data_IF_601830686935
#
_entry.id   IF_601830686935
#
_cell.length_a   1.000
_cell.length_b   1.000
_cell.length_c   1.000
_cell.angle_alpha   90.00
_cell.angle_beta   90.00
_cell.angle_gamma   90.00
#
_symmetry.space_group_name_H-M   'P 1'
#
loop_
_entity.id
_entity.type
_entity.pdbx_description
1 polymer ?
#
# COMPACT_ATOMS: atom_id res chain seq x y z
N UNK A 1 -44.22 33.50 0.67
CA UNK A 1 -43.32 33.02 -0.05
C UNK A 1 -42.02 32.30 0.37
N UNK A 2 -42.20 31.16 0.77
CA UNK A 2 -40.71 30.35 1.42
C UNK A 2 -40.00 29.81 0.57
N UNK A 3 -38.67 30.37 0.18
CA UNK A 3 -37.96 29.45 -0.73
C UNK A 3 -36.77 28.82 -0.49
N UNK A 4 -36.76 27.14 -0.19
CA UNK A 4 -35.54 26.41 0.35
C UNK A 4 -34.73 26.43 -0.60
N UNK A 5 -33.28 26.80 -0.28
CA UNK A 5 -32.01 26.54 -1.40
C UNK A 5 -31.47 25.35 -0.08
N UNK A 6 -31.30 24.21 -1.22
CA UNK A 6 -30.59 23.18 -0.64
C UNK A 6 -29.62 23.04 -1.85
N UNK A 7 -28.24 23.32 -1.14
CA UNK A 7 -26.94 23.09 -1.56
C UNK A 7 -26.30 21.42 -1.73
N UNK A 8 -26.85 21.08 -3.02
CA UNK A 8 -26.45 19.73 -3.66
C UNK A 8 -24.62 19.42 -4.37
N UNK A 9 -24.30 21.27 -3.58
CA UNK A 9 -22.79 20.69 -4.32
C UNK A 9 -21.77 19.45 -3.78
N UNK A 10 -21.88 19.08 -2.99
CA UNK A 10 -21.18 17.74 -1.97
C UNK A 10 -22.01 16.41 -2.74
N UNK A 11 -23.25 16.37 -3.02
CA UNK A 11 -23.93 15.63 -3.32
C UNK A 11 -23.37 15.17 -4.90
N UNK A 12 -23.78 16.21 -5.85
CA UNK A 12 -23.11 16.18 -7.15
C UNK A 12 -21.55 16.03 -7.56
N UNK A 13 -20.71 16.17 -5.92
CA UNK A 13 -18.99 15.79 -6.14
C UNK A 13 -19.16 14.49 -6.05
N UNK A 14 -19.77 14.00 -5.05
CA UNK A 14 -19.78 12.62 -4.71
C UNK A 14 -20.59 11.47 -5.75
N UNK A 15 -21.34 11.52 -6.82
CA UNK A 15 -21.64 11.23 -7.91
C UNK A 15 -21.03 11.33 -8.63
N UNK A 16 -20.47 12.49 -9.29
CA UNK A 16 -19.44 12.47 -9.82
C UNK A 16 -18.38 11.53 -10.32
N UNK A 17 -17.44 11.45 -8.43
CA UNK A 17 -16.53 10.68 -7.60
C UNK A 17 -16.78 9.25 -8.21
N UNK A 18 -18.15 8.51 -7.58
CA UNK A 18 -18.60 7.13 -7.87
C UNK A 18 -18.40 7.35 -9.56
N UNK A 19 -19.22 8.00 -10.47
CA UNK A 19 -19.09 7.62 -11.82
C UNK A 19 -17.96 7.45 -12.73
N UNK A 20 -16.44 8.11 -11.87
CA UNK A 20 -15.08 7.78 -12.41
C UNK A 20 -14.65 6.68 -12.05
N UNK A 21 -14.92 6.60 -10.06
CA UNK A 21 -14.44 5.18 -10.23
C UNK A 21 -15.23 3.70 -10.79
N UNK A 22 -16.40 3.86 -10.93
CA UNK A 22 -16.99 2.99 -11.76
C UNK A 22 -16.23 1.93 -13.10
N UNK A 23 -16.15 3.74 -13.57
CA UNK A 23 -15.62 3.96 -15.55
C UNK A 23 -14.30 3.63 -14.87
N UNK A 24 -13.64 4.07 -14.24
CA UNK A 24 -11.94 3.90 -13.98
C UNK A 24 -11.68 2.01 -14.25
N UNK A 25 -12.52 1.43 -13.04
CA UNK A 25 -12.39 -0.05 -13.05
C UNK A 25 -12.98 -0.95 -13.86
N UNK A 26 -13.38 -0.56 -14.96
CA UNK A 26 -13.97 -0.88 -15.77
C UNK A 26 -12.96 -0.98 -17.06
N UNK A 27 -12.29 0.22 -17.51
CA UNK A 27 -11.14 0.43 -17.50
C UNK A 27 -9.81 -0.20 -17.64
N UNK A 28 -9.43 -0.36 -16.08
CA UNK A 28 -8.44 -1.13 -15.67
C UNK A 28 -8.73 -2.67 -15.54
N UNK A 29 -9.79 -3.18 -16.00
CA UNK A 29 -10.12 -4.50 -15.74
C UNK A 29 -10.36 -4.88 -17.35
N UNK A 30 -10.85 -3.97 -17.83
CA UNK A 30 -10.41 -4.33 -19.67
C UNK A 30 -9.58 -4.86 -20.63
N UNK A 31 -8.54 -3.95 -20.05
CA UNK A 31 -7.02 -3.85 -21.02
C UNK A 31 -6.36 -5.58 -20.20
N UNK A 32 -6.52 -5.90 -18.83
CA UNK A 32 -5.53 -7.19 -18.56
C UNK A 32 -6.64 -7.97 -19.55
N UNK A 33 -8.04 -8.52 -18.77
CA UNK A 33 -8.78 -9.44 -19.62
C UNK A 33 -8.87 -9.82 -21.50
N UNK A 34 -8.58 -8.23 -22.16
CA UNK A 34 -8.33 -8.29 -23.35
C UNK A 34 -6.95 -9.00 -23.79
N UNK A 35 -6.14 -8.38 -23.11
CA UNK A 35 -4.68 -9.03 -23.17
C UNK A 35 -4.62 -11.05 -23.13
N UNK A 36 -5.01 -11.06 -21.86
CA UNK A 36 -5.59 -12.44 -21.78
C UNK A 36 -5.96 -13.28 -22.49
N UNK A 37 -7.14 -12.73 -23.14
CA UNK A 37 -8.23 -13.36 -24.28
C UNK A 37 -7.02 -13.35 -25.57
N UNK A 38 -6.73 -12.05 -26.00
CA UNK A 38 -5.47 -12.54 -27.38
C UNK A 38 -4.32 -13.65 -27.78
N UNK A 39 -3.78 -13.56 -26.12
CA UNK A 39 -2.90 -14.82 -25.61
C UNK A 39 -3.22 -16.06 -25.92
N UNK A 40 -4.72 -16.49 -25.44
CA UNK A 40 -5.63 -17.44 -25.41
C UNK A 40 -5.92 -17.72 -26.59
N UNK A 41 -6.53 -17.00 -27.46
CA UNK A 41 -6.97 -17.03 -29.13
C UNK A 41 -5.50 -17.54 -29.73
N UNK A 42 -4.38 -16.93 -29.51
CA UNK A 42 -3.02 -16.81 -30.26
C UNK A 42 -2.67 -18.59 -30.14
N UNK A 43 -2.96 -19.16 -28.81
CA UNK A 43 -2.60 -20.08 -28.27
C UNK A 43 -3.50 -21.59 -28.95
N UNK A 44 -4.70 -20.82 -28.81
CA UNK A 44 -5.94 -21.66 -29.41
C UNK A 44 -5.50 -22.43 -31.03
N UNK A 45 -5.31 -21.09 -31.67
CA UNK A 45 -5.32 -21.12 -33.47
C UNK A 45 -3.82 -21.57 -33.74
N UNK A 46 -3.02 -22.41 -32.68
CA UNK A 46 -1.87 -23.17 -33.43
C UNK A 46 -0.60 -22.65 -32.27
N UNK A 47 -0.36 -21.27 -31.74
CA UNK A 47 0.77 -20.99 -31.18
C UNK A 47 1.49 -21.96 -29.91
N UNK A 48 0.42 -22.93 -29.71
CA UNK A 48 0.93 -23.64 -28.63
C UNK A 48 2.08 -24.84 -28.74
N UNK A 49 2.08 -25.18 -30.43
CA UNK A 49 2.98 -25.74 -30.87
C UNK A 49 4.67 -24.92 -31.04
N UNK A 50 4.25 -23.79 -31.26
CA UNK A 50 5.62 -22.85 -31.25
C UNK A 50 6.35 -22.55 -29.93
N UNK A 51 7.89 -22.17 -30.26
CA UNK A 51 8.53 -21.50 -29.06
C UNK A 51 8.21 -20.67 -27.79
N UNK A 52 7.09 -20.05 -28.39
CA UNK A 52 6.54 -19.02 -27.61
C UNK A 52 5.59 -18.99 -26.39
N UNK A 53 4.94 -20.55 -26.55
CA UNK A 53 3.84 -20.41 -26.02
C UNK A 53 3.76 -20.41 -24.43
N UNK A 54 5.31 -20.46 -23.92
CA UNK A 54 5.25 -20.66 -22.73
C UNK A 54 5.58 -18.86 -22.24
N UNK A 55 5.84 -18.17 -22.58
CA UNK A 55 5.27 -16.67 -22.71
C UNK A 55 3.97 -16.37 -22.50
N UNK A 56 3.24 -16.41 -23.54
CA UNK A 56 1.96 -16.25 -23.82
C UNK A 56 1.15 -16.94 -22.04
N UNK A 57 1.36 -17.90 -22.36
CA UNK A 57 0.60 -18.54 -20.79
C UNK A 57 1.17 -17.88 -19.31
N UNK A 58 2.80 -17.64 -19.43
CA UNK A 58 3.21 -16.32 -18.10
C UNK A 58 2.92 -15.41 -18.48
N UNK A 59 2.71 -14.47 -19.64
CA UNK A 59 1.69 -13.44 -19.79
C UNK A 59 0.56 -13.02 -19.09
N UNK A 60 -0.56 -14.33 -19.43
CA UNK A 60 -1.61 -14.63 -19.43
C UNK A 60 -2.23 -15.19 -17.75
N UNK A 61 -0.78 -15.23 -17.19
CA UNK A 61 -1.11 -15.73 -15.82
C UNK A 61 -0.49 -15.05 -15.08
N UNK A 62 -0.01 -13.86 -15.65
CA UNK A 62 0.27 -12.19 -14.92
C UNK A 62 -0.61 -11.82 -14.58
N UNK A 63 -1.64 -11.32 -16.00
CA UNK A 63 -2.13 -10.34 -15.92
C UNK A 63 -3.87 -10.84 -15.28
N UNK A 64 -3.55 -11.83 -14.93
CA UNK A 64 -4.92 -13.16 -14.18
C UNK A 64 -4.73 -12.60 -12.78
N UNK A 65 -3.07 -12.90 -12.31
CA UNK A 65 -2.82 -12.25 -10.83
C UNK A 65 -3.44 -10.92 -10.62
N UNK A 66 -2.70 -10.18 -12.10
CA UNK A 66 -3.04 -8.62 -11.56
C UNK A 66 -4.33 -8.38 -11.40
N UNK A 67 -5.29 -9.06 -12.28
CA UNK A 67 -7.03 -8.49 -11.73
C UNK A 67 -7.30 -9.17 -10.61
N UNK A 68 -6.81 -10.22 -10.29
CA UNK A 68 -7.53 -10.95 -8.56
C UNK A 68 -6.73 -9.54 -7.64
N UNK A 69 -5.43 -9.31 -7.67
CA UNK A 69 -4.82 -8.08 -6.74
C UNK A 69 -6.14 -6.85 -6.78
N UNK A 70 -6.06 -6.57 -7.71
CA UNK A 70 -7.42 -5.21 -8.33
C UNK A 70 -8.66 -5.31 -7.57
N UNK A 71 -9.13 -6.93 -8.08
CA UNK A 71 -10.66 -6.97 -7.15
C UNK A 71 -10.36 -7.04 -5.82
N UNK A 72 -9.62 -8.02 -5.28
CA UNK A 72 -9.12 -7.70 -3.74
C UNK A 72 -9.13 -6.30 -3.32
N UNK A 73 -8.61 -5.39 -3.87
CA UNK A 73 -8.25 -3.69 -3.69
C UNK A 73 -9.21 -3.26 -4.00
N UNK A 74 -10.10 -3.56 -4.68
CA UNK A 74 -11.78 -2.93 -4.77
C UNK A 74 -12.72 -3.33 -3.42
N UNK A 75 -12.75 -4.55 -3.45
CA UNK A 75 -13.49 -4.84 -2.60
C UNK A 75 -12.85 -4.27 -0.78
N UNK A 76 -11.92 -4.63 -0.51
CA UNK A 76 -11.22 -3.84 1.00
C UNK A 76 -11.94 -1.68 0.87
N UNK A 77 -11.57 -1.40 -0.43
CA UNK A 77 -12.30 0.08 -0.43
C UNK A 77 -13.19 -0.17 -0.28
N UNK A 78 -14.44 -0.92 -0.93
CA UNK A 78 -16.06 -1.00 -0.86
C UNK A 78 -16.15 -1.44 0.96
N UNK A 79 -15.61 -2.01 1.22
CA UNK A 79 -16.00 -2.78 2.67
C UNK A 79 -15.74 -1.55 3.78
N UNK A 80 -14.36 -0.36 3.37
CA UNK A 80 -14.05 0.89 3.80
C UNK A 80 -15.66 1.88 3.73
N UNK A 81 -14.98 2.15 2.63
CA UNK A 81 -16.59 3.16 1.63
C UNK A 81 -17.35 2.67 3.00
N UNK A 82 -18.19 1.50 2.85
CA UNK A 82 -19.75 1.18 3.69
C UNK A 82 -19.90 1.22 4.96
N UNK A 83 -18.65 2.08 5.45
CA UNK A 83 -18.08 1.73 7.45
C UNK A 83 -18.40 0.22 7.44
N UNK A 84 -18.75 -1.08 6.80
CA UNK A 84 -18.81 -2.32 7.68
C UNK A 84 -17.31 -3.19 7.96
N UNK A 85 -16.71 -2.54 8.10
CA UNK A 85 -15.27 -3.03 7.95
C UNK A 85 -15.29 -2.15 9.46
N UNK A 86 -15.30 -2.92 10.72
CA UNK A 86 -14.73 -3.17 11.90
C UNK A 86 -13.59 -3.54 11.66
N UNK A 87 -12.59 -2.56 12.14
CA UNK A 87 -11.14 -2.76 12.97
C UNK A 87 -11.06 -3.54 13.57
N UNK A 88 -10.22 -5.01 13.65
CA UNK A 88 -9.86 -5.57 15.02
C UNK A 88 -8.71 -5.14 15.46
N UNK A 89 -8.67 -3.95 16.46
CA UNK A 89 -8.17 -3.11 16.80
C UNK A 89 -7.37 -3.68 18.32
N UNK A 90 -5.83 -4.15 18.28
CA UNK A 90 -5.18 -4.85 19.40
C UNK A 90 -3.65 -3.91 19.94
N UNK A 91 -3.24 -4.13 21.46
CA UNK A 91 -2.50 -3.33 21.53
C UNK A 91 -1.18 -4.13 21.45
N UNK A 92 -0.52 -4.05 20.06
CA UNK A 92 0.44 -4.58 19.33
C UNK A 92 1.99 -4.08 19.57
N UNK A 93 3.08 -4.76 19.98
CA UNK A 93 3.82 -4.06 19.94
C UNK A 93 4.77 -4.24 18.57
N UNK A 94 4.35 -2.33 18.20
CA UNK A 94 4.77 -2.42 16.67
C UNK A 94 6.51 -2.25 16.54
N UNK A 95 7.34 -2.45 17.47
CA UNK A 95 8.70 -2.55 17.50
C UNK A 95 9.11 -4.01 16.54
N UNK A 96 8.36 -5.36 17.20
CA UNK A 96 8.39 -6.76 16.70
C UNK A 96 7.46 -6.84 15.24
N UNK A 97 6.57 -6.06 15.40
CA UNK A 97 5.46 -6.24 14.04
C UNK A 97 6.57 -5.55 12.99
N UNK A 98 6.85 -4.49 13.11
CA UNK A 98 7.41 -3.77 11.57
C UNK A 98 8.96 -4.68 11.24
N UNK A 99 9.36 -5.23 12.54
CA UNK A 99 10.53 -6.19 12.36
C UNK A 99 10.10 -7.29 10.98
N UNK A 100 8.89 -7.96 11.91
CA UNK A 100 8.67 -9.10 11.15
C UNK A 100 8.17 -8.78 9.79
N UNK A 101 7.30 -8.01 9.82
CA UNK A 101 7.47 -7.51 8.21
C UNK A 101 8.65 -7.20 7.17
N UNK A 102 9.53 -6.34 7.78
CA UNK A 102 10.61 -6.17 7.15
C UNK A 102 11.70 -7.49 6.86
N UNK A 103 11.45 -8.40 7.67
CA UNK A 103 12.14 -10.05 7.92
C UNK A 103 11.94 -10.20 6.55
N UNK A 104 10.41 -10.34 6.20
CA UNK A 104 10.07 -11.50 5.25
C UNK A 104 10.58 -10.50 3.89
N UNK A 105 10.56 -9.20 4.00
CA UNK A 105 11.28 -8.11 2.46
C UNK A 105 12.53 -9.02 2.57
N UNK A 106 13.66 -8.79 3.16
CA UNK A 106 14.79 -9.03 3.30
C UNK A 106 15.14 -10.82 3.08
N UNK A 107 14.49 -11.71 3.35
CA UNK A 107 14.25 -13.23 2.86
C UNK A 107 13.76 -13.46 1.02
N UNK A 108 12.68 -12.68 0.71
CA UNK A 108 12.35 -12.78 -1.09
C UNK A 108 13.39 -11.97 -1.39
N UNK A 109 14.13 -11.03 -0.85
CA UNK A 109 15.69 -10.27 -1.32
C UNK A 109 16.80 -11.33 -1.62
N UNK A 110 17.12 -11.86 -0.81
CA UNK A 110 18.02 -12.99 -0.78
C UNK A 110 17.53 -14.52 -1.66
N UNK A 111 16.31 -14.51 -2.14
CA UNK A 111 15.75 -15.67 -3.15
C UNK A 111 15.99 -14.90 -4.47
N UNK A 112 16.08 -14.09 -4.53
CA UNK A 112 16.29 -13.09 -6.19
C UNK A 112 17.49 -12.35 -5.81
N UNK A 113 18.32 -12.78 -6.64
CA UNK A 113 19.31 -11.86 -7.12
C UNK A 113 19.27 -10.68 -7.76
N UNK A 114 18.27 -10.78 -8.57
CA UNK A 114 17.97 -9.43 -9.19
C UNK A 114 17.29 -8.22 -8.73
N UNK A 115 17.33 -8.54 -7.05
CA UNK A 115 16.33 -7.54 -6.28
C UNK A 115 18.08 -6.90 -6.06
N UNK A 116 18.33 -5.60 -6.29
CA UNK A 116 19.34 -4.38 -5.32
C UNK A 116 18.90 -3.69 -4.16
N UNK A 117 17.86 -4.01 -4.06
CA UNK A 117 17.77 -2.76 -2.45
C UNK A 117 18.02 -3.45 -1.08
N UNK A 118 18.83 -2.39 0.21
CA UNK A 118 18.40 -2.95 0.95
C UNK A 118 17.71 -2.24 2.31
N UNK A 119 17.06 -2.85 3.16
CA UNK A 119 16.33 -2.45 3.94
C UNK A 119 16.90 -1.83 5.19
N UNK A 120 16.88 -0.65 5.63
CA UNK A 120 18.01 -0.48 7.08
C UNK A 120 16.90 0.18 7.85
N UNK A 121 16.99 -0.13 9.36
CA UNK A 121 16.71 -0.18 10.09
C UNK A 121 16.67 0.89 10.93
N UNK A 122 16.24 2.24 11.32
CA UNK A 122 16.59 3.29 11.74
C UNK A 122 15.58 3.67 12.84
N UNK A 123 15.01 2.38 13.88
CA UNK A 123 14.30 2.79 14.78
C UNK A 123 14.88 2.22 16.18
N UNK A 124 14.61 2.55 17.49
CA UNK A 124 15.10 2.00 19.02
C UNK A 124 13.96 0.48 19.14
N UNK A 125 15.38 -0.10 19.79
CA UNK A 125 14.67 -1.60 19.66
C UNK A 125 13.86 -1.79 20.75
N UNK A 126 13.86 -0.78 22.18
CA UNK A 126 12.85 -0.86 22.92
C UNK A 126 11.16 -1.34 21.78
N UNK A 127 10.58 -1.89 23.17
CA UNK A 127 8.64 -2.28 22.69
C UNK A 127 8.13 -1.01 22.31
N UNK A 128 7.82 -0.78 21.32
CA UNK A 128 6.95 0.86 21.52
C UNK A 128 5.61 -0.03 20.72
N UNK A 129 4.26 -0.01 21.86
CA UNK A 129 3.14 -0.52 21.86
C UNK A 129 1.91 0.54 20.96
N UNK A 130 1.35 0.01 20.41
CA UNK A 130 0.14 0.70 19.21
C UNK A 130 -1.13 -0.30 19.40
N UNK A 131 -2.20 0.63 19.45
CA UNK A 131 -3.52 -0.11 19.13
C UNK A 131 -3.46 0.21 18.01
N UNK A 132 -3.40 -0.86 17.02
CA UNK A 132 -3.72 -1.06 15.60
C UNK A 132 -4.53 -2.31 15.28
N UNK A 133 -4.88 -2.50 14.04
CA UNK A 133 -5.50 -3.91 13.84
C UNK A 133 -4.28 -4.55 12.54
N UNK A 134 -3.50 -5.14 12.76
CA UNK A 134 -2.23 -5.91 12.24
C UNK A 134 -2.06 -6.56 10.88
N UNK A 135 -3.43 -6.53 10.50
CA UNK A 135 -3.69 -7.35 9.15
C UNK A 135 -3.67 -6.02 8.04
N UNK A 136 -4.50 -5.07 8.64
CA UNK A 136 -4.92 -3.76 8.02
C UNK A 136 -3.54 -3.20 7.59
N UNK A 137 -2.65 -2.62 9.18
CA UNK A 137 -1.71 -2.35 8.89
C UNK A 137 -0.47 -3.16 7.59
N UNK A 138 -0.37 -4.14 8.12
CA UNK A 138 0.40 -5.10 7.30
C UNK A 138 0.35 -4.42 5.58
N UNK A 139 -1.08 -4.29 5.00
CA UNK A 139 -1.48 -3.82 4.24
C UNK A 139 -1.19 -2.77 4.01
N UNK A 140 -0.90 -1.89 4.61
CA UNK A 140 -0.31 -0.48 4.70
C UNK A 140 0.99 -0.45 4.25
N UNK A 141 2.02 -0.79 4.97
CA UNK A 141 3.40 -1.11 5.03
C UNK A 141 3.68 -1.69 3.94
N UNK A 142 3.20 -2.88 3.40
CA UNK A 142 3.30 -3.59 2.09
C UNK A 142 3.09 -2.71 1.08
N UNK A 143 1.98 -2.00 1.01
CA UNK A 143 1.61 -1.12 -0.31
C UNK A 143 2.70 0.14 -0.33
N UNK A 144 3.50 0.52 1.08
CA UNK A 144 4.51 1.65 0.67
C UNK A 144 5.97 0.85 0.26
N UNK A 145 6.15 -0.28 0.80
CA UNK A 145 7.14 -0.69 0.90
C UNK A 145 7.43 -1.88 -1.03
N UNK A 146 6.38 -2.32 -0.84
CA UNK A 146 6.45 -2.25 -2.33
C UNK A 146 5.95 -1.32 -3.35
N UNK A 147 5.60 -0.28 -3.42
CA UNK A 147 6.27 1.15 -3.94
C UNK A 147 7.46 1.47 -3.78
N UNK A 148 8.70 1.33 -3.04
CA UNK A 148 9.79 1.66 -2.88
C UNK A 148 10.41 0.72 -3.54
N UNK A 149 10.71 -0.18 -3.33
CA UNK A 149 11.16 -1.10 -4.36
C UNK A 149 10.77 -0.92 -5.39
N UNK A 150 9.49 -0.93 -6.43
CA UNK A 150 9.25 -1.22 -7.67
C UNK A 150 9.38 0.50 -8.06
N UNK A 151 9.69 1.41 -7.38
CA UNK A 151 10.09 2.62 -7.97
C UNK A 151 11.49 2.97 -7.39
N UNK A 152 12.20 2.05 -7.43
CA UNK A 152 13.63 2.24 -7.31
C UNK A 152 14.50 0.73 -8.20
N UNK A 153 14.60 1.66 -9.32
CA UNK A 153 14.66 0.14 -10.75
C UNK A 153 16.21 -0.06 -10.61
N UNK A 154 16.87 0.42 -10.01
CA UNK A 154 18.26 0.51 -9.95
C UNK A 154 18.79 -0.02 -8.90
N UNK A 155 18.14 -0.24 -7.91
CA UNK A 155 18.34 -0.35 -6.21
C UNK A 155 18.04 1.13 -6.00
N UNK A 156 19.29 0.28 -4.23
CA UNK A 156 19.06 1.89 -3.31
C UNK A 156 18.89 1.09 -2.16
N UNK A 157 18.65 2.42 -1.18
CA UNK A 157 18.10 1.90 0.26
C UNK A 157 16.88 1.97 0.28
N UNK A 158 16.23 1.20 1.53
CA UNK A 158 15.07 1.76 1.62
C UNK A 158 14.89 1.92 3.39
N UNK A 159 15.12 3.13 3.95
CA UNK A 159 15.07 2.88 4.84
C UNK A 159 13.94 3.50 6.38
N UNK A 160 13.53 2.76 6.93
CA UNK A 160 12.22 2.77 8.03
C UNK A 160 12.98 2.80 9.60
N UNK A 161 12.21 4.89 9.26
CA UNK A 161 12.55 5.20 10.79
C UNK A 161 11.26 5.41 11.66
N UNK A 162 11.31 5.28 12.76
CA UNK A 162 10.37 4.95 13.91
C UNK A 162 10.64 5.68 15.12
N UNK A 163 9.48 7.06 15.54
CA UNK A 163 9.28 8.08 16.46
C UNK A 163 8.77 8.10 16.77
N UNK A 164 8.83 7.98 18.71
CA UNK A 164 7.51 8.55 19.19
C UNK A 164 7.59 10.03 19.66
N UNK A 165 6.42 9.95 20.04
CA UNK A 165 6.12 11.71 21.15
C UNK A 165 5.40 11.04 22.02
N UNK A 166 4.84 11.66 23.19
CA UNK A 166 4.26 11.29 24.07
C UNK A 166 2.79 10.84 23.58
N UNK A 167 1.98 11.35 22.52
CA UNK A 167 0.59 11.07 22.15
C UNK A 167 0.68 10.71 20.58
N UNK A 168 1.92 10.61 20.08
CA UNK A 168 1.87 10.07 18.49
C UNK A 168 2.93 9.37 18.53
N UNK A 169 2.97 8.14 17.47
CA UNK A 169 4.08 7.15 17.13
C UNK A 169 4.16 7.88 15.33
N UNK A 170 5.17 7.81 14.66
CA UNK A 170 5.47 7.70 14.07
C UNK A 170 6.51 7.10 12.93
N UNK A 171 6.17 6.86 11.70
CA UNK A 171 7.20 5.93 11.01
C UNK A 171 7.03 6.42 9.82
N UNK A 172 8.54 6.58 9.34
CA UNK A 172 8.78 7.18 8.07
C UNK A 172 9.49 5.80 7.38
N UNK A 173 8.99 5.96 6.04
CA UNK A 173 9.74 4.78 4.93
C UNK A 173 10.12 5.90 3.62
N UNK A 174 11.43 5.51 3.49
CA UNK A 174 12.04 6.47 2.44
C UNK A 174 12.85 5.89 1.73
N UNK A 175 12.67 5.91 0.36
CA UNK A 175 13.66 5.49 -0.60
C UNK A 175 14.36 6.38 -1.46
N UNK A 176 15.37 5.80 -2.42
CA UNK A 176 16.38 6.30 -2.77
C UNK A 176 15.95 6.23 -4.49
N UNK A 177 14.19 6.16 -4.64
CA UNK A 177 14.19 5.59 -5.82
C UNK A 177 13.60 6.69 -6.69
N UNK A 178 13.18 6.66 -8.10
CA UNK A 178 12.72 7.96 -8.98
C UNK A 178 12.02 9.13 -8.53
N UNK A 179 11.59 8.97 -7.34
CA UNK A 179 10.60 9.89 -6.90
C UNK A 179 9.82 10.73 -7.39
N UNK A 180 8.98 10.83 -6.80
CA UNK A 180 7.22 12.11 -7.07
C UNK A 180 7.12 13.92 -7.37
N UNK A 181 7.43 13.50 -8.98
CA UNK A 181 7.25 15.02 -9.44
C UNK A 181 6.27 15.93 -8.65
N UNK A 182 6.63 17.21 -8.26
CA UNK A 182 5.87 18.16 -7.28
C UNK A 182 4.44 18.05 -7.46
N UNK A 183 3.83 18.46 -9.03
CA UNK A 183 2.95 18.09 -9.65
C UNK A 183 1.85 17.36 -8.70
N UNK A 184 2.28 15.68 -9.00
CA UNK A 184 1.55 14.64 -8.92
C UNK A 184 1.65 14.78 -7.27
N UNK A 185 2.22 15.29 -6.43
CA UNK A 185 1.91 14.85 -4.82
C UNK A 185 0.86 15.30 -4.18
N UNK A 186 -0.23 16.03 -4.75
CA UNK A 186 -1.19 16.19 -3.88
C UNK A 186 -2.32 15.00 -4.51
N UNK A 187 -2.10 14.29 -5.66
CA UNK A 187 -3.05 13.67 -6.09
C UNK A 187 -2.56 12.11 -6.05
N UNK A 188 -1.57 11.29 -5.26
CA UNK A 188 -0.44 10.09 -5.24
C UNK A 188 -1.82 8.95 -4.38
N UNK A 189 -2.42 9.88 -3.54
CA UNK A 189 -3.12 9.15 -2.61
C UNK A 189 -4.79 9.26 -3.36
N UNK A 190 -5.06 9.37 -4.16
CA UNK A 190 -6.46 9.69 -5.58
C UNK A 190 -6.22 8.68 -5.68
N UNK A 191 -7.64 7.35 -6.21
CA UNK A 191 -7.78 6.54 -6.64
C UNK A 191 -7.46 5.83 -7.90
N UNK A 192 -7.10 5.09 -8.62
CA UNK A 192 -6.40 5.05 -9.86
C UNK A 192 -5.13 6.10 -10.07
N UNK A 193 -4.93 6.69 -9.42
CA UNK A 193 -3.76 8.25 -9.70
C UNK A 193 -2.28 7.01 -9.95
N UNK A 194 -2.02 7.71 -11.09
CA UNK A 194 -0.78 7.03 -11.48
C UNK A 194 0.17 8.59 -11.71
N UNK A 195 1.44 8.35 -11.54
CA UNK A 195 2.11 9.31 -11.97
C UNK A 195 2.80 9.27 -13.52
N UNK A 196 3.17 8.22 -13.88
CA UNK A 196 3.32 7.18 -15.61
C UNK A 196 2.44 6.40 -15.35
N UNK A 197 1.53 6.29 -16.60
CA UNK A 197 0.39 5.30 -16.66
C UNK A 197 1.16 3.96 -17.31
N UNK A 198 2.05 4.44 -18.70
CA UNK A 198 2.42 3.18 -18.71
C UNK A 198 3.64 2.52 -18.39
N UNK A 199 4.37 3.45 -17.96
CA UNK A 199 5.39 2.29 -16.70
C UNK A 199 5.01 1.60 -15.44
N UNK A 200 4.04 2.42 -15.13
CA UNK A 200 3.00 1.63 -14.19
C UNK A 200 2.44 0.53 -14.27
N UNK A 201 1.71 0.18 -15.71
CA UNK A 201 0.85 -0.55 -15.98
C UNK A 201 2.22 -2.13 -16.37
N UNK A 202 3.00 -1.87 -17.33
CA UNK A 202 4.06 -2.59 -17.20
C UNK A 202 4.41 -3.44 -15.98
N UNK A 203 4.91 -2.67 -14.90
CA UNK A 203 5.00 -3.02 -13.56
C UNK A 203 3.95 -3.39 -12.66
N UNK A 204 2.14 -3.82 -13.14
CA UNK A 204 1.10 -4.35 -12.42
C UNK A 204 0.37 -3.36 -11.52
N UNK A 205 0.75 -2.54 -11.22
CA UNK A 205 -0.10 -1.66 -9.93
C UNK A 205 -1.02 -1.03 -10.73
N UNK A 206 -1.79 -1.12 -9.49
CA UNK A 206 -3.70 -0.78 -9.50
C UNK A 206 -3.57 0.93 -9.58
N UNK A 207 -3.21 1.36 -9.44
CA UNK A 207 -3.16 2.65 -8.46
C UNK A 207 -4.30 2.90 -7.42
N UNK A 208 -4.51 1.58 -6.29
CA UNK A 208 -5.41 2.04 -5.80
C UNK A 208 -4.36 1.68 -4.02
N UNK A 209 -3.53 0.81 -3.81
CA UNK A 209 -2.66 0.70 -2.81
C UNK A 209 -2.45 1.82 -1.69
N UNK A 210 -1.94 3.13 -2.26
CA UNK A 210 -1.38 4.59 -1.66
C UNK A 210 -3.66 4.66 -1.16
N UNK A 211 -4.43 4.62 -1.83
CA UNK A 211 -5.70 5.56 -1.48
C UNK A 211 -6.34 4.39 -0.25
N UNK A 212 -5.98 2.99 -0.24
CA UNK A 212 -6.03 1.76 0.35
C UNK A 212 -5.53 2.35 2.27
N UNK A 213 -4.35 2.52 1.87
CA UNK A 213 -3.43 2.87 3.01
C UNK A 213 -3.61 3.95 3.66
N UNK A 214 -3.81 5.45 2.69
CA UNK A 214 -4.29 6.52 3.32
C UNK A 214 -6.28 6.09 4.02
N UNK A 215 -6.94 5.75 3.48
CA UNK A 215 -8.04 5.19 4.37
C UNK A 215 -8.05 4.23 5.23
N UNK A 216 -7.31 3.18 5.63
CA UNK A 216 -7.00 2.45 6.75
C UNK A 216 -6.07 2.87 8.22
N UNK A 217 -4.81 4.16 7.74
CA UNK A 217 -4.48 5.10 8.53
C UNK A 217 -5.61 6.10 8.87
N UNK A 218 -6.63 6.86 7.96
CA UNK A 218 -7.37 7.36 8.72
C UNK A 218 -8.48 6.64 9.35
N UNK A 219 -8.76 5.72 9.33
CA UNK A 219 -9.65 4.48 10.13
C UNK A 219 -9.03 3.81 12.07
N UNK A 220 -7.74 4.13 11.72
CA UNK A 220 -6.90 4.13 12.55
C UNK A 220 -6.89 5.64 13.80
N UNK A 221 -7.09 6.78 13.09
CA UNK A 221 -7.23 7.58 14.02
C UNK A 221 -5.86 8.70 13.69
N UNK A 222 -5.36 8.19 12.47
CA UNK A 222 -3.68 8.34 11.98
C UNK A 222 -3.55 10.08 10.41
N UNK A 223 -2.41 9.46 10.40
CA UNK A 223 -2.53 10.83 8.93
C UNK A 223 -1.75 9.49 8.16
N UNK A 224 -1.30 10.10 6.73
CA UNK A 224 -0.04 9.40 6.10
C UNK A 224 -0.06 10.54 4.98
N UNK A 225 0.87 11.12 5.06
CA UNK A 225 1.72 12.43 3.96
C UNK A 225 2.92 11.40 2.77
N UNK A 226 3.43 12.53 1.90
CA UNK A 226 4.38 12.35 1.67
C UNK A 226 5.18 13.19 0.88
N UNK A 227 6.76 13.32 1.36
CA UNK A 227 7.65 14.02 0.53
C UNK A 227 8.55 13.47 -0.45
N UNK A 228 8.64 14.19 -1.44
CA UNK A 228 9.35 13.56 -2.31
C UNK A 228 10.03 14.49 -3.28
N UNK A 229 11.48 14.27 -3.68
CA UNK A 229 12.05 15.36 -4.84
C UNK A 229 12.21 14.54 -6.07
N UNK A 230 11.82 14.71 -7.12
CA UNK A 230 12.11 13.61 -8.76
C UNK A 230 13.65 13.83 -8.63
N UNK A 231 13.66 12.45 -9.10
CA UNK A 231 15.41 12.12 -9.13
C UNK A 231 15.93 12.01 -8.12
N UNK A 232 15.38 12.01 -6.80
CA UNK A 232 15.91 11.73 -5.26
C UNK A 232 15.27 10.53 -4.64
N UNK A 233 14.21 10.57 -4.88
CA UNK A 233 13.51 9.36 -4.33
C UNK A 233 12.08 10.00 -3.28
N UNK A 234 11.51 9.10 -2.11
CA UNK A 234 10.58 9.70 -1.43
C UNK A 234 10.76 9.25 -0.35
N UNK A 235 10.07 10.23 0.35
CA UNK A 235 9.28 9.54 2.22
C UNK A 235 7.72 9.42 2.64
N UNK A 236 7.40 8.49 2.98
CA UNK A 236 6.44 8.41 3.29
C UNK A 236 6.24 8.27 4.80
N UNK A 237 5.39 9.36 5.33
CA UNK A 237 5.36 9.32 6.45
C UNK A 237 3.40 8.96 7.12
N UNK A 238 4.16 7.96 8.72
CA UNK A 238 2.41 7.57 8.53
C UNK A 238 2.58 7.99 10.28
N UNK A 239 1.66 8.92 10.54
CA UNK A 239 1.34 8.89 12.57
C UNK A 239 0.07 8.50 12.76
N UNK A 240 0.64 7.61 13.67
CA UNK A 240 -0.71 7.00 14.98
C UNK A 240 -0.73 7.53 16.22
N UNK A 241 -2.16 7.71 16.93
CA UNK A 241 -2.62 7.80 18.08
C UNK A 241 -1.20 7.30 19.02
N UNK A 242 -0.50 7.30 19.50
CA UNK A 242 0.63 6.58 20.52
C UNK A 242 0.38 7.50 22.20
N UNK A 243 -0.52 6.53 23.08
CA UNK A 243 -0.62 6.67 24.60
C UNK A 243 1.01 5.97 25.21
N UNK A 244 2.08 6.76 25.67
CA UNK A 244 2.87 6.64 26.96
C UNK A 244 2.84 6.03 27.99
N UNK A 245 1.18 6.39 28.25
CA UNK A 245 0.94 6.42 29.68
C UNK A 245 0.43 4.35 29.56
N UNK A 246 -0.54 3.91 28.47
CA UNK A 246 -0.90 2.90 28.45
C UNK A 246 -0.05 1.76 28.64
N UNK A 247 1.20 1.97 28.42
CA UNK A 247 2.39 0.52 28.27
C UNK A 247 2.59 0.47 29.79
N UNK A 248 2.45 1.57 30.84
CA UNK A 248 3.10 1.34 32.48
C UNK A 248 2.49 0.20 32.96
N UNK A 249 1.32 -0.64 32.76
CA UNK A 249 0.39 -1.46 33.51
C UNK A 249 0.90 -2.97 33.49
N UNK A 250 1.22 -3.48 32.06
CA UNK A 250 1.70 -4.59 31.99
C UNK A 250 2.68 -4.94 31.92
N UNK A 251 3.98 -4.49 31.89
CA UNK A 251 5.05 -4.90 32.18
C UNK A 251 5.80 -5.06 33.51
N UNK A 252 6.15 -5.78 34.15
CA UNK A 252 7.51 -6.59 35.58
C UNK A 252 6.04 -6.81 36.47
N UNK A 253 6.11 -8.32 36.45
CA UNK A 253 6.23 -9.23 37.08
C UNK A 253 7.48 -10.15 36.62
N UNK A 254 8.65 -9.81 37.12
CA UNK A 254 10.25 -10.10 37.29
C UNK A 254 9.58 -11.42 38.08
N UNK A 255 9.61 -12.29 38.27
CA UNK A 255 9.62 -14.03 39.16
C UNK A 255 10.60 -13.64 39.95
N UNK A 256 10.69 -12.87 40.94
CA UNK A 256 11.50 -13.19 41.85
C UNK A 256 11.58 -15.08 42.34
N UNK A 257 12.45 -15.79 42.35
CA UNK A 257 12.51 -16.71 42.30
C UNK A 257 14.04 -16.40 43.33
N UNK A 258 14.18 -16.24 44.15
CA UNK A 258 15.15 -16.39 45.15
C UNK A 258 14.46 -17.26 46.33
N UNK A 259 15.01 -18.57 46.12
CA UNK A 259 14.70 -19.56 46.88
C UNK A 259 15.36 -20.69 46.74
#
# INVERSE_FOLDING_TARGET
LVAVLHDTTEQEKEERERRLFVSNVSHELRTPLTSVKSYLEALDEGALSEPVAPDFIKVSLDETNRMMRMVSDLLSLSRIDNATSHLDIELTNFTAFITFILNRFDKIRSQNDDKKYEIIRDYPINSIWVEIDTDKMTQVIDNIINNAIKYSPDGGKITVNMKTTDIQMILSISDEGLGIPKKDLPKIFDRFYRVDKARSRAQGGSGLGLAIAKEIIKQHNGFIWAKSEYGKGSTFTIVLPYDKEAVKDDDWEEDELEG
#
